data_IF_283783429527
#
_entry.id   IF_283783429527
#
_cell.length_a   1.000
_cell.length_b   1.000
_cell.length_c   1.000
_cell.angle_alpha   90.00
_cell.angle_beta   90.00
_cell.angle_gamma   90.00
#
_symmetry.space_group_name_H-M   'P 1'
#
loop_
_entity.id
_entity.type
_entity.pdbx_description
1 polymer ?
#
# COMPACT_ATOMS: atom_id res chain seq x y z
N UNK A 1 -27.91 11.99 -32.03
CA UNK A 1 -28.69 12.18 -30.63
C UNK A 1 -29.67 11.50 -30.27
N UNK A 2 -30.74 10.00 -30.58
CA UNK A 2 -31.12 8.72 -29.63
C UNK A 2 -30.21 8.49 -28.38
N UNK A 3 -28.81 8.03 -29.55
CA UNK A 3 -27.67 7.34 -29.07
C UNK A 3 -26.54 7.91 -28.17
N UNK A 4 -26.67 9.65 -27.73
CA UNK A 4 -26.13 10.44 -26.81
C UNK A 4 -26.83 10.54 -25.63
N UNK A 5 -28.41 10.56 -26.04
CA UNK A 5 -29.51 10.78 -25.06
C UNK A 5 -29.47 9.67 -24.33
N UNK A 6 -29.76 8.02 -25.04
CA UNK A 6 -29.60 6.32 -24.02
C UNK A 6 -28.18 6.66 -23.28
N UNK A 7 -27.15 7.14 -23.92
CA UNK A 7 -25.66 6.89 -23.53
C UNK A 7 -25.91 7.80 -21.70
N UNK A 8 -26.12 9.28 -21.83
CA UNK A 8 -26.73 10.07 -21.35
C UNK A 8 -27.69 9.72 -19.75
N UNK A 9 -28.09 8.84 -20.66
CA UNK A 9 -29.62 8.52 -19.34
C UNK A 9 -29.02 6.96 -18.76
N UNK A 10 -27.99 6.28 -19.55
CA UNK A 10 -27.69 4.59 -19.13
C UNK A 10 -26.40 5.53 -17.71
N UNK A 11 -25.57 6.82 -18.34
CA UNK A 11 -24.90 7.22 -17.48
C UNK A 11 -24.99 7.72 -16.28
N UNK A 12 -26.11 8.00 -16.05
CA UNK A 12 -27.04 9.26 -15.04
C UNK A 12 -28.29 8.03 -14.04
N UNK A 13 -28.83 7.07 -14.63
CA UNK A 13 -29.99 6.44 -14.40
C UNK A 13 -29.73 5.64 -13.09
N UNK A 14 -31.07 5.35 -12.07
CA UNK A 14 -30.87 4.92 -11.10
C UNK A 14 -30.38 3.47 -11.06
N UNK A 15 -30.32 2.29 -12.04
CA UNK A 15 -29.89 1.08 -11.41
C UNK A 15 -28.31 1.18 -12.47
N UNK A 16 -27.98 2.18 -13.32
CA UNK A 16 -26.62 2.29 -13.18
C UNK A 16 -25.76 3.16 -11.62
N UNK A 17 -26.15 4.11 -11.16
CA UNK A 17 -26.29 4.68 -9.94
C UNK A 17 -25.98 3.24 -8.84
N UNK A 18 -26.84 2.46 -8.47
CA UNK A 18 -26.94 0.88 -7.65
C UNK A 18 -25.77 0.77 -8.28
N UNK A 19 -25.47 -0.35 -8.82
CA UNK A 19 -24.65 -0.73 -9.53
C UNK A 19 -22.88 -0.19 -8.84
N UNK A 20 -22.85 0.92 -9.69
CA UNK A 20 -21.60 1.75 -8.84
C UNK A 20 -21.76 1.79 -7.66
N UNK A 21 -22.58 1.54 -6.94
CA UNK A 21 -22.96 1.61 -4.92
C UNK A 21 -22.47 0.48 -4.65
N UNK A 22 -23.32 0.04 -5.48
CA UNK A 22 -22.82 -2.16 -4.95
C UNK A 22 -21.29 -2.60 -5.33
N UNK A 23 -20.89 -1.86 -6.50
CA UNK A 23 -19.18 -2.21 -7.00
C UNK A 23 -18.85 -1.65 -6.03
N UNK A 24 -18.43 -0.13 -5.41
CA UNK A 24 -18.01 0.26 -4.57
C UNK A 24 -17.70 -0.12 -3.33
N UNK A 25 -18.91 -0.56 -2.82
CA UNK A 25 -19.03 -1.65 -1.54
C UNK A 25 -18.33 -2.94 -1.56
N UNK A 26 -18.15 -3.49 -2.62
CA UNK A 26 -17.49 -4.84 -2.70
C UNK A 26 -16.30 -4.64 -3.29
N UNK A 27 -15.54 -3.56 -4.10
CA UNK A 27 -13.98 -3.17 -4.11
C UNK A 27 -13.61 -2.32 -2.71
N UNK A 28 -14.31 -1.68 -2.21
CA UNK A 28 -13.56 -0.62 -1.05
C UNK A 28 -13.86 -1.36 0.16
N UNK A 29 -12.89 -1.14 1.36
CA UNK A 29 -13.11 -1.80 2.39
C UNK A 29 -12.32 -0.96 3.33
N UNK A 30 -13.14 -0.19 4.52
CA UNK A 30 -12.33 0.40 4.92
C UNK A 30 -11.67 -0.37 6.96
N UNK A 31 -10.45 -0.50 6.60
CA UNK A 31 -9.52 -1.16 7.62
C UNK A 31 -9.39 -0.77 8.60
N UNK A 32 -9.34 -1.03 10.43
CA UNK A 32 -8.48 0.11 11.17
C UNK A 32 -6.74 -0.58 11.20
N UNK A 33 -6.77 -0.43 11.57
CA UNK A 33 -4.74 -0.99 12.00
C UNK A 33 -4.93 -2.50 12.09
N UNK A 34 -5.47 -3.04 12.60
CA UNK A 34 -5.45 -4.54 12.97
C UNK A 34 -6.38 -5.39 12.01
N UNK A 35 -7.10 -4.91 11.38
CA UNK A 35 -8.16 -5.22 10.21
C UNK A 35 -7.24 -5.63 8.72
N UNK A 36 -6.62 -4.08 8.84
CA UNK A 36 -5.51 -3.98 7.81
C UNK A 36 -3.90 -5.28 7.74
N UNK A 37 -3.69 -5.03 9.03
CA UNK A 37 -2.89 -6.14 9.22
C UNK A 37 -3.17 -7.89 8.38
N UNK A 38 -4.41 -8.16 9.26
CA UNK A 38 -4.97 -9.27 8.59
C UNK A 38 -5.61 -9.75 6.76
N UNK A 39 -5.97 -8.06 6.05
CA UNK A 39 -6.40 -8.05 4.57
C UNK A 39 -4.79 -8.02 4.16
N UNK A 40 -3.86 -7.71 4.79
CA UNK A 40 -2.38 -7.37 3.96
C UNK A 40 -2.16 -8.43 3.73
N UNK A 41 -1.88 -9.29 4.77
CA UNK A 41 -1.32 -10.50 4.93
C UNK A 41 -2.15 -11.50 3.83
N UNK A 42 -2.85 -11.56 3.59
CA UNK A 42 -4.48 -12.28 3.01
C UNK A 42 -3.73 -11.99 1.47
N UNK A 43 -3.78 -10.43 1.35
CA UNK A 43 -3.28 -10.59 -0.05
C UNK A 43 -2.06 -10.74 -0.56
N UNK A 44 -1.17 -10.58 0.11
CA UNK A 44 0.48 -11.05 0.15
C UNK A 44 0.77 -12.74 -0.35
N UNK A 45 -0.31 -13.51 0.29
CA UNK A 45 -0.29 -14.92 0.40
C UNK A 45 -0.83 -15.18 -1.33
N UNK A 46 -1.66 -14.10 -2.15
CA UNK A 46 -2.25 -13.85 -3.27
C UNK A 46 -1.33 -13.46 -4.53
N UNK A 47 -0.50 -12.70 -4.00
CA UNK A 47 0.76 -11.88 -4.91
C UNK A 47 1.38 -12.39 -5.71
N UNK A 48 1.31 -12.21 -7.06
CA UNK A 48 1.57 -12.70 -7.96
C UNK A 48 3.41 -11.99 -8.72
N UNK A 49 3.45 -11.01 -8.73
CA UNK A 49 4.93 -10.19 -9.07
C UNK A 49 5.30 -8.89 -8.33
N UNK A 50 4.26 -8.43 -7.76
CA UNK A 50 5.04 -7.52 -6.65
C UNK A 50 4.19 -7.38 -5.44
N UNK A 51 5.27 -6.33 -4.82
CA UNK A 51 4.19 -5.40 -3.84
C UNK A 51 5.27 -4.35 -3.19
N UNK A 52 4.36 -3.23 -3.84
CA UNK A 52 5.06 -2.07 -3.49
C UNK A 52 4.58 -1.01 -1.82
N UNK A 53 5.86 -1.24 -0.75
CA UNK A 53 5.45 -0.78 0.64
C UNK A 53 5.48 1.04 0.61
N UNK A 54 4.37 1.78 1.12
CA UNK A 54 5.31 3.03 1.01
C UNK A 54 4.89 3.48 2.56
N UNK A 55 5.90 3.70 2.92
CA UNK A 55 5.90 3.72 4.56
C UNK A 55 7.11 4.58 4.81
N UNK A 56 6.79 6.07 4.93
CA UNK A 56 7.81 6.89 5.20
C UNK A 56 8.81 7.20 6.63
N UNK A 57 8.45 6.74 7.15
CA UNK A 57 8.40 5.90 8.81
C UNK A 57 8.70 4.50 9.23
N UNK A 58 9.53 4.01 9.85
CA UNK A 58 10.11 2.76 9.97
C UNK A 58 9.79 2.70 11.64
N UNK A 59 9.36 1.36 12.13
CA UNK A 59 9.56 1.15 13.54
C UNK A 59 10.16 -0.26 13.44
N UNK A 60 11.54 -0.20 14.48
CA UNK A 60 12.08 -1.80 14.12
C UNK A 60 11.07 -3.10 14.59
N UNK A 61 10.21 -3.12 15.72
CA UNK A 61 9.68 -4.28 16.02
C UNK A 61 8.90 -4.39 14.52
N UNK A 62 8.05 -3.45 14.13
CA UNK A 62 6.95 -3.23 12.95
C UNK A 62 8.10 -3.84 11.83
N UNK A 63 8.99 -3.60 11.53
CA UNK A 63 9.78 -4.07 10.07
C UNK A 63 10.16 -5.79 10.43
N UNK A 64 10.50 -5.92 11.78
CA UNK A 64 10.79 -7.03 12.40
C UNK A 64 9.74 -8.37 12.34
N UNK A 65 8.74 -7.50 12.50
CA UNK A 65 7.45 -8.38 12.36
C UNK A 65 7.14 -9.06 10.81
N UNK A 66 7.26 -7.48 9.94
CA UNK A 66 7.28 -7.84 8.35
C UNK A 66 7.91 -8.96 7.87
N UNK A 67 9.48 -8.65 7.80
CA UNK A 67 10.38 -9.79 7.38
C UNK A 67 10.31 -10.97 8.13
N UNK A 68 9.44 -11.50 8.94
CA UNK A 68 9.17 -12.63 9.41
C UNK A 68 8.01 -13.54 9.14
N UNK A 69 7.05 -12.39 8.64
CA UNK A 69 5.97 -13.05 8.22
C UNK A 69 6.26 -14.15 6.85
N UNK A 70 5.88 -15.50 6.90
CA UNK A 70 5.95 -16.38 6.02
C UNK A 70 5.12 -16.30 4.35
N UNK A 71 4.53 -15.26 4.38
CA UNK A 71 3.80 -14.90 2.96
C UNK A 71 5.14 -13.94 1.91
N UNK A 72 5.97 -13.13 3.48
CA UNK A 72 7.13 -12.23 2.72
C UNK A 72 8.39 -12.78 2.33
N UNK A 73 8.38 -13.92 2.97
CA UNK A 73 9.77 -14.84 2.74
C UNK A 73 9.32 -15.58 2.05
N UNK A 74 8.12 -16.32 1.65
CA UNK A 74 8.07 -17.01 0.43
C UNK A 74 7.82 -16.34 -0.84
N UNK A 75 7.55 -14.89 -0.61
CA UNK A 75 7.42 -14.19 -1.71
C UNK A 75 9.22 -13.74 -1.99
N UNK A 76 9.97 -13.62 -1.45
CA UNK A 76 11.29 -13.32 -2.10
C UNK A 76 11.92 -14.90 -2.32
N UNK A 77 11.91 -15.97 -1.76
CA UNK A 77 12.14 -17.25 -2.11
C UNK A 77 11.30 -17.56 -4.01
N UNK A 78 10.20 -16.97 -3.88
CA UNK A 78 9.79 -17.31 -5.40
C UNK A 78 10.26 -16.08 -6.12
N UNK A 79 11.26 -15.07 -6.07
CA UNK A 79 11.79 -14.36 -6.54
C UNK A 79 10.92 -13.37 -7.49
N UNK A 80 9.53 -13.20 -6.20
CA UNK A 80 8.63 -11.99 -6.31
C UNK A 80 9.40 -11.00 -6.06
N UNK A 81 8.82 -9.71 -6.35
CA UNK A 81 9.75 -8.38 -5.93
C UNK A 81 8.82 -7.61 -4.57
N UNK A 82 9.55 -7.43 -3.71
CA UNK A 82 9.40 -6.88 -2.35
C UNK A 82 9.77 -5.61 -2.42
N UNK A 83 9.44 -4.25 -2.40
CA UNK A 83 10.17 -3.31 -2.39
C UNK A 83 8.98 -2.37 -1.28
N UNK A 84 10.35 -1.89 -0.93
CA UNK A 84 9.82 -0.91 0.41
C UNK A 84 10.22 0.59 0.15
N UNK A 85 9.11 1.83 -0.21
CA UNK A 85 9.83 3.06 -0.46
C UNK A 85 9.72 3.72 0.90
N UNK A 86 10.89 4.40 1.85
CA UNK A 86 11.24 5.15 2.68
C UNK A 86 11.71 6.61 2.93
N UNK A 87 11.89 7.12 4.07
CA UNK A 87 12.25 8.62 4.29
C UNK A 87 14.05 8.19 4.18
N UNK A 88 15.00 8.59 3.53
CA UNK A 88 16.46 8.51 4.68
C UNK A 88 16.73 8.74 5.97
N UNK A 89 17.04 8.07 6.48
CA UNK A 89 17.73 8.24 7.85
C UNK A 89 18.71 9.70 7.95
N UNK A 90 19.25 10.17 7.47
CA UNK A 90 20.02 11.16 7.55
C UNK A 90 19.50 12.56 7.10
N UNK A 91 18.40 12.66 6.87
CA UNK A 91 17.93 14.09 6.34
C UNK A 91 17.24 14.79 7.75
N UNK A 92 17.30 14.34 8.79
CA UNK A 92 16.13 14.90 9.55
C UNK A 92 14.78 15.25 9.62
N UNK A 93 14.14 14.61 8.93
CA UNK A 93 12.41 13.96 8.30
C UNK A 93 12.45 12.78 9.28
N UNK A 94 13.32 12.12 9.71
CA UNK A 94 13.01 11.22 10.88
C UNK A 94 13.28 11.08 12.68
N UNK A 95 12.69 11.03 13.34
CA UNK A 95 12.65 10.90 14.86
C UNK A 95 13.98 10.21 15.66
N UNK A 96 14.33 9.12 14.80
CA UNK A 96 14.94 8.05 15.47
C UNK A 96 16.02 7.96 14.35
N UNK A 97 16.83 8.52 13.71
CA UNK A 97 17.78 8.28 12.34
C UNK A 97 18.42 6.97 12.23
N UNK A 98 18.93 6.38 14.24
CA UNK A 98 19.94 5.48 14.21
C UNK A 98 19.02 4.09 13.96
N UNK A 99 17.65 3.95 14.82
CA UNK A 99 16.62 2.91 14.17
C UNK A 99 16.48 2.57 13.01
N UNK A 100 15.88 3.63 12.51
CA UNK A 100 15.64 3.80 10.75
C UNK A 100 16.49 3.32 10.20
N UNK A 101 17.67 3.62 10.28
CA UNK A 101 18.80 2.90 9.75
C UNK A 101 19.00 1.35 9.93
N UNK A 102 19.10 0.94 10.90
CA UNK A 102 18.86 -0.25 11.20
C UNK A 102 17.68 -1.12 10.24
N UNK A 103 16.33 -0.22 10.65
CA UNK A 103 15.51 -1.39 9.85
C UNK A 103 15.33 -0.90 8.15
N UNK A 104 16.29 -0.17 7.32
CA UNK A 104 16.62 -0.35 6.32
C UNK A 104 17.67 -1.31 6.15
N UNK A 105 18.38 -1.84 6.73
CA UNK A 105 19.59 -2.52 6.98
C UNK A 105 18.50 -3.83 7.13
N UNK A 106 17.53 -3.70 7.82
CA UNK A 106 17.08 -5.39 8.26
C UNK A 106 16.00 -5.68 6.93
N UNK A 107 15.55 -4.45 6.38
CA UNK A 107 14.86 -5.26 5.36
C UNK A 107 15.73 -5.65 4.17
N UNK A 108 16.98 -4.87 3.77
CA UNK A 108 17.80 -5.00 2.71
C UNK A 108 18.91 -6.95 2.92
N UNK A 109 19.05 -7.14 4.07
CA UNK A 109 19.24 -8.39 4.58
C UNK A 109 18.18 -9.52 4.68
N UNK A 110 16.74 -8.70 4.52
CA UNK A 110 15.87 -10.17 4.42
C UNK A 110 15.57 -10.19 2.80
N UNK A 111 16.44 -9.74 1.83
CA UNK A 111 15.98 -9.68 0.39
C UNK A 111 14.76 -8.16 0.42
N UNK A 112 14.57 -7.54 0.27
CA UNK A 112 13.43 -6.76 0.28
C UNK A 112 14.39 -5.51 -0.05
N UNK A 113 14.11 -4.52 -1.51
CA UNK A 113 14.72 -3.80 -2.40
C UNK A 113 13.78 -2.54 -1.38
N UNK A 114 14.85 -1.71 -0.71
CA UNK A 114 14.42 -0.49 -0.22
C UNK A 114 15.06 1.09 -1.40
N UNK A 115 14.13 1.77 -1.20
CA UNK A 115 14.16 3.14 -2.13
C UNK A 115 14.18 4.44 -0.84
N UNK A 116 14.96 4.53 -0.62
CA UNK A 116 15.20 6.13 -0.04
C UNK A 116 14.64 6.97 -0.65
N UNK A 117 13.85 7.80 -0.31
CA UNK A 117 12.87 8.91 -0.87
C UNK A 117 12.26 10.24 0.25
N UNK A 118 13.31 11.26 0.17
CA UNK A 118 13.07 12.28 1.03
C UNK A 118 11.68 13.16 0.55
N UNK A 119 11.03 14.16 1.60
CA UNK A 119 9.82 15.02 1.47
C UNK A 119 8.88 14.23 0.85
N UNK A 120 8.47 12.73 1.21
CA UNK A 120 7.80 12.36 0.80
C UNK A 120 7.04 11.80 2.29
N UNK A 121 5.30 11.77 1.83
CA UNK A 121 4.43 11.93 3.31
C UNK A 121 3.17 10.78 2.82
N UNK A 122 3.32 9.83 1.40
CA UNK A 122 2.30 9.40 1.20
C UNK A 122 2.23 8.27 2.06
N UNK A 123 1.34 7.32 2.04
CA UNK A 123 1.25 6.28 3.41
C UNK A 123 0.20 5.35 1.93
N UNK A 124 1.03 4.02 1.30
CA UNK A 124 0.36 2.95 0.86
C UNK A 124 0.84 1.59 0.50
N UNK A 125 0.67 1.04 0.25
CA UNK A 125 0.52 -0.44 -0.33
C UNK A 125 -0.19 -1.04 -1.71
N UNK A 126 0.81 -1.23 -2.37
CA UNK A 126 0.35 -1.48 -4.26
C UNK A 126 0.34 -3.10 -4.28
N UNK A 127 -0.50 -3.96 -4.82
CA UNK A 127 0.11 -5.38 -4.79
C UNK A 127 -0.20 -5.50 -6.44
N UNK A 128 0.51 -6.04 -7.73
CA UNK A 128 0.11 -6.67 -8.31
C UNK A 128 -0.67 -5.44 -9.80
N UNK A 129 -0.26 -4.11 -9.12
CA UNK A 129 -1.33 -3.10 -9.66
C UNK A 129 -2.51 -2.99 -10.06
N UNK A 130 -3.18 -3.98 -8.97
CA UNK A 130 -4.48 -4.37 -8.95
C UNK A 130 -5.21 -4.06 -7.50
N UNK A 131 -4.62 -3.99 -6.83
CA UNK A 131 -4.84 -3.83 -5.46
C UNK A 131 -3.85 -2.92 -4.52
N UNK A 132 -4.72 -1.83 -4.09
CA UNK A 132 -3.66 -0.84 -3.29
C UNK A 132 -5.16 -0.72 -1.54
N UNK A 133 -3.64 -0.56 -0.79
CA UNK A 133 -4.20 0.40 0.74
C UNK A 133 -3.54 1.70 0.49
N UNK A 134 -4.22 2.44 1.29
CA UNK A 134 -4.27 4.15 1.13
C UNK A 134 -4.71 4.93 1.93
N UNK A 135 -4.21 5.47 3.08
CA UNK A 135 -4.95 5.74 4.36
C UNK A 135 -3.68 6.96 5.48
N UNK A 136 -3.72 6.76 6.91
CA UNK A 136 -3.02 7.34 7.44
C UNK A 136 -1.91 6.76 7.89
N UNK A 137 -2.20 5.19 8.57
CA UNK A 137 -1.14 4.46 8.51
C UNK A 137 0.18 4.20 7.93
N UNK A 138 1.37 3.72 8.58
CA UNK A 138 2.61 3.64 8.38
C UNK A 138 2.80 2.29 8.04
N UNK A 139 2.73 1.80 6.95
CA UNK A 139 2.21 0.46 7.17
C UNK A 139 3.87 -0.39 8.25
N UNK A 140 4.79 -0.19 8.25
CA UNK A 140 6.01 -0.60 8.65
C UNK A 140 6.39 -0.02 9.76
N UNK A 141 5.46 0.69 10.64
CA UNK A 141 5.64 1.63 12.11
C UNK A 141 4.15 1.37 12.47
N UNK A 142 3.06 0.68 12.32
CA UNK A 142 2.44 -0.05 13.06
C UNK A 142 3.19 -0.60 14.00
N UNK A 143 2.48 0.01 15.24
CA UNK A 143 2.35 -0.65 16.64
C UNK A 143 1.17 -0.76 17.22
N UNK A 144 0.62 -1.77 17.32
CA UNK A 144 -0.65 -1.53 17.43
C UNK A 144 -0.96 -1.43 19.09
N UNK A 145 -1.39 0.70 18.93
CA UNK A 145 -1.74 0.88 19.83
C UNK A 145 -3.33 1.29 19.58
N UNK A 146 -4.12 1.77 20.41
CA UNK A 146 -5.50 2.70 20.24
C UNK A 146 -5.69 3.55 20.56
N UNK A 147 -5.43 4.19 19.69
CA UNK A 147 -5.41 6.11 19.31
C UNK A 147 -6.92 6.35 18.95
N UNK A 148 -7.33 7.38 19.36
CA UNK A 148 -8.62 7.85 19.02
C UNK A 148 -8.43 9.21 18.63
N UNK A 149 -8.51 9.94 16.83
CA UNK A 149 -9.16 8.79 16.43
C UNK A 149 -7.92 7.12 15.83
N UNK A 150 -8.80 6.46 15.66
CA UNK A 150 -7.90 5.01 14.76
C UNK A 150 -7.18 5.50 13.91
N UNK A 151 -6.22 5.07 13.49
CA UNK A 151 -5.88 5.04 12.52
C UNK A 151 -6.26 3.78 11.46
N UNK A 152 -6.33 4.12 10.12
CA UNK A 152 -7.04 3.65 9.14
C UNK A 152 -6.25 3.41 7.60
N UNK A 153 -6.67 2.63 7.20
CA UNK A 153 -6.34 2.05 5.58
C UNK A 153 -7.99 2.01 5.07
N UNK A 154 -8.00 2.73 3.69
CA UNK A 154 -8.87 2.12 2.85
C UNK A 154 -8.02 0.66 1.87
N UNK A 155 -8.79 -0.27 1.69
CA UNK A 155 -8.25 -1.00 0.94
C UNK A 155 -9.37 -1.15 -0.63
N UNK A 156 -8.98 -0.78 -1.68
CA UNK A 156 -9.45 -0.86 -3.01
C UNK A 156 -8.63 -2.30 -3.80
N UNK A 157 -9.63 -2.44 -4.54
CA UNK A 157 -9.71 -3.49 -5.74
C UNK A 157 -10.00 -3.17 -7.27
N UNK A 158 -8.84 -2.58 -7.89
CA UNK A 158 -9.08 -1.70 -9.08
C UNK A 158 -7.70 -1.17 -9.74
N UNK A 159 -7.51 -1.98 -10.54
CA UNK A 159 -6.53 -1.99 -12.12
C UNK A 159 -6.24 -0.45 -12.04
N UNK A 160 -7.31 0.22 -12.60
CA UNK A 160 -7.20 1.57 -13.41
C UNK A 160 -7.53 2.56 -11.79
N UNK A 161 -7.73 2.19 -10.65
CA UNK A 161 -7.30 3.68 -9.31
C UNK A 161 -5.94 2.95 -9.03
N UNK A 162 -5.68 1.67 -8.74
CA UNK A 162 -3.72 1.95 -9.01
C UNK A 162 -3.34 2.55 -10.05
N UNK A 163 -3.55 2.65 -10.89
CA UNK A 163 -2.85 3.63 -12.03
C UNK A 163 -2.97 4.83 -11.85
N UNK A 164 -4.34 5.24 -11.54
CA UNK A 164 -4.36 7.03 -11.40
C UNK A 164 -3.70 7.27 -10.34
N UNK A 165 -3.62 6.60 -9.03
CA UNK A 165 -2.52 6.71 -7.74
C UNK A 165 -1.33 6.77 -8.27
N UNK A 166 -0.72 5.92 -8.89
CA UNK A 166 0.78 5.52 -9.34
C UNK A 166 0.75 6.89 -10.60
N UNK A 167 0.12 7.28 -10.96
CA UNK A 167 0.74 8.12 -12.14
C UNK A 167 0.48 9.57 -11.55
N UNK A 168 -0.30 9.58 -10.46
CA UNK A 168 -0.19 10.72 -10.21
C UNK A 168 0.90 11.22 -8.73
N UNK A 169 0.59 10.10 -7.85
CA UNK A 169 1.48 10.53 -6.79
C UNK A 169 3.18 9.58 -6.56
N UNK A 170 3.22 9.03 -7.79
CA UNK A 170 4.68 7.79 -8.10
C UNK A 170 5.21 8.22 -9.14
N UNK A 171 4.92 8.86 -10.03
CA UNK A 171 5.32 8.75 -10.90
C UNK A 171 6.44 7.70 -11.56
N UNK A 172 7.91 8.20 -10.97
CA UNK A 172 8.44 7.12 -10.78
C UNK A 172 9.07 5.92 -10.55
N UNK A 173 7.62 5.16 -10.15
CA UNK A 173 7.57 4.36 -9.47
C UNK A 173 8.28 2.41 -10.24
N UNK A 174 8.23 2.91 -11.34
CA UNK A 174 8.84 1.98 -12.12
C UNK A 174 10.01 1.72 -12.19
N UNK A 175 10.94 2.95 -11.60
CA UNK A 175 12.31 2.72 -11.24
C UNK A 175 12.48 1.54 -10.34
N UNK A 176 11.69 2.33 -9.34
CA UNK A 176 12.34 1.29 -7.59
C UNK A 176 11.53 -0.26 -8.19
N UNK A 177 10.85 -0.57 -8.95
CA UNK A 177 10.36 -1.95 -9.31
C UNK A 177 11.62 -2.55 -10.24
N UNK A 178 12.63 -1.91 -10.81
CA UNK A 178 13.64 -2.55 -11.23
C UNK A 178 14.22 -3.48 -10.23
#
# INVERSE_FOLDING_TARGET
MLRDLLRSRLEKGPILKRLKEEFFKAAMQLLDADEFLVAFRKDLEGMKHYVLIVSPFLNRFAVEKFCNLKEVQKAIEDGKRVVVVTRPSNTGEVEKPDEHRECIEMLEKAGVKVVEKSRFHFKAVIIDDSTIYIGSINPLQIVTLRYVPADYMMRFVSEAFVDEVLEKFMPDHQEWLK
#
